data_IF_313310261517
#
_entry.id   IF_313310261517
#
_cell.length_a   1.000
_cell.length_b   1.000
_cell.length_c   1.000
_cell.angle_alpha   90.00
_cell.angle_beta   90.00
_cell.angle_gamma   90.00
#
_symmetry.space_group_name_H-M   'P 1'
#
loop_
_entity.id
_entity.type
_entity.pdbx_description
1 polymer ?
#
# COMPACT_ATOMS: atom_id res chain seq x y z
N UNK A 1 2.87 -4.25 21.07
CA UNK A 1 3.14 -2.94 20.11
C UNK A 1 4.49 -2.90 20.16
N UNK A 2 5.14 -3.86 18.71
CA UNK A 2 6.42 -3.49 17.97
C UNK A 2 6.85 -1.81 18.26
N UNK A 3 8.06 -1.52 19.42
CA UNK A 3 8.34 -0.23 19.06
C UNK A 3 9.22 -0.09 18.00
N UNK A 4 8.81 0.17 17.35
CA UNK A 4 9.56 1.00 15.27
C UNK A 4 10.72 2.00 15.80
N UNK A 5 10.65 1.80 16.84
CA UNK A 5 11.56 3.05 17.27
C UNK A 5 12.82 2.66 18.67
N UNK A 6 14.52 2.35 18.53
CA UNK A 6 14.99 1.87 19.50
C UNK A 6 16.17 3.55 19.54
N UNK A 7 16.86 3.29 20.65
CA UNK A 7 17.91 4.50 21.14
C UNK A 7 18.73 4.89 19.97
N UNK A 8 19.30 3.55 18.99
CA UNK A 8 20.20 3.44 18.21
C UNK A 8 19.78 3.96 17.02
N UNK A 9 18.66 4.22 16.63
CA UNK A 9 17.66 4.90 15.39
C UNK A 9 18.24 5.86 15.08
N UNK A 10 19.02 5.94 13.46
CA UNK A 10 18.89 6.93 12.81
C UNK A 10 18.17 8.00 12.71
N UNK A 11 18.86 9.36 12.60
CA UNK A 11 17.44 10.47 12.50
C UNK A 11 16.72 10.01 11.39
N UNK A 12 15.18 10.54 11.37
CA UNK A 12 14.58 10.21 10.30
C UNK A 12 14.17 11.50 9.85
N UNK A 13 14.25 11.42 8.11
CA UNK A 13 13.66 12.28 6.74
C UNK A 13 12.23 12.11 6.67
N UNK A 14 11.33 13.15 6.54
CA UNK A 14 10.83 13.31 5.35
C UNK A 14 11.18 13.72 3.85
N UNK A 15 10.92 12.89 2.94
CA UNK A 15 11.33 13.18 1.69
C UNK A 15 9.66 13.29 1.17
N UNK A 16 10.18 14.44 0.41
CA UNK A 16 8.64 14.60 -1.08
C UNK A 16 9.26 13.55 -2.42
N UNK A 17 8.17 13.43 -2.50
CA UNK A 17 8.18 12.26 -3.80
C UNK A 17 7.29 12.59 -4.80
N UNK A 18 7.75 12.62 -6.39
CA UNK A 18 6.68 12.72 -6.63
C UNK A 18 6.44 11.13 -8.07
N UNK A 19 5.34 10.78 -7.89
CA UNK A 19 5.14 9.58 -8.74
C UNK A 19 3.96 9.44 -10.18
N UNK A 20 4.76 9.24 -11.18
CA UNK A 20 4.45 9.77 -12.63
C UNK A 20 3.72 8.44 -13.18
N UNK A 21 2.71 8.37 -13.65
CA UNK A 21 2.21 7.23 -14.89
C UNK A 21 1.84 6.00 -13.67
N UNK A 22 0.94 6.46 -13.14
CA UNK A 22 0.23 5.42 -11.93
C UNK A 22 -1.04 5.06 -12.30
N UNK A 23 -1.21 3.77 -12.66
CA UNK A 23 -2.51 3.33 -12.77
C UNK A 23 -2.69 2.26 -10.99
N UNK A 24 -3.74 3.09 -9.76
CA UNK A 24 -3.82 2.90 -8.98
C UNK A 24 -5.34 2.37 -8.40
N UNK A 25 -5.74 0.96 -8.14
CA UNK A 25 -6.53 0.77 -7.20
C UNK A 25 -7.25 1.86 -6.01
N UNK A 26 -7.76 2.80 -5.84
CA UNK A 26 -8.90 3.51 -4.97
C UNK A 26 -9.54 2.44 -3.52
N UNK A 27 -8.72 2.02 -2.95
CA UNK A 27 -9.98 1.18 -2.06
C UNK A 27 -10.57 1.97 -0.56
N UNK A 28 -10.48 3.38 -1.19
CA UNK A 28 -11.41 4.43 -0.15
C UNK A 28 -12.29 4.60 -1.66
N UNK A 29 -12.97 4.30 -2.86
CA UNK A 29 -13.79 4.52 -3.18
C UNK A 29 -14.93 3.07 -3.26
N UNK A 30 -15.52 2.79 -1.87
CA UNK A 30 -16.16 1.89 -1.31
C UNK A 30 -17.73 1.48 -2.57
N UNK A 31 -17.91 2.30 -3.54
CA UNK A 31 -18.81 2.31 -4.88
C UNK A 31 -18.34 1.75 -5.88
N UNK A 32 -16.85 1.46 -6.27
CA UNK A 32 -16.09 1.33 -7.41
C UNK A 32 -16.71 -0.13 -7.62
N UNK A 33 -17.35 -0.57 -9.05
CA UNK A 33 -17.48 -1.56 -9.33
C UNK A 33 -16.37 -2.63 -9.59
N UNK A 34 -15.38 -1.71 -9.98
CA UNK A 34 -13.60 -2.62 -9.44
C UNK A 34 -13.30 -3.57 -8.38
N UNK A 35 -14.52 -3.33 -6.90
CA UNK A 35 -14.09 -3.86 -6.43
C UNK A 35 -14.52 -5.25 -5.72
N UNK A 36 -15.10 -6.24 -7.05
CA UNK A 36 -15.51 -7.14 -7.38
C UNK A 36 -14.25 -8.32 -6.84
N UNK A 37 -14.35 -8.70 -5.25
CA UNK A 37 -13.39 -9.09 -4.56
C UNK A 37 -12.26 -8.99 -4.06
N UNK A 38 -12.23 -7.56 -3.22
CA UNK A 38 -11.30 -7.12 -2.56
C UNK A 38 -12.11 -6.15 -1.84
N UNK A 39 -12.04 -7.09 -0.45
CA UNK A 39 -12.52 -6.50 0.99
C UNK A 39 -11.54 -5.23 1.43
N UNK A 40 -12.16 -3.86 1.53
CA UNK A 40 -10.92 -3.27 2.56
C UNK A 40 -10.68 -3.84 3.67
N UNK A 41 -11.83 -4.45 4.59
CA UNK A 41 -11.28 -5.61 5.78
C UNK A 41 -10.23 -6.46 5.57
N UNK A 42 -9.98 -7.21 4.18
CA UNK A 42 -8.65 -7.83 3.83
C UNK A 42 -7.48 -7.81 3.48
N UNK A 43 -7.84 -6.48 2.68
CA UNK A 43 -6.77 -5.45 2.95
C UNK A 43 -6.34 -4.96 3.93
N UNK A 44 -7.07 -4.34 5.23
CA UNK A 44 -6.19 -3.82 5.99
C UNK A 44 -6.21 -4.76 7.28
N UNK A 45 -6.33 -6.44 6.69
CA UNK A 45 -6.30 -7.54 7.75
C UNK A 45 -4.51 -7.09 8.12
N UNK A 46 -4.40 -8.15 9.96
CA UNK A 46 -2.88 -7.88 10.29
C UNK A 46 -2.06 -8.99 9.88
N UNK A 47 -1.89 -8.54 8.56
CA UNK A 47 -0.69 -9.69 8.49
C UNK A 47 0.41 -10.13 8.99
N UNK A 48 0.92 -9.67 10.00
CA UNK A 48 2.06 -10.27 10.95
C UNK A 48 1.39 -11.17 12.19
N UNK A 49 0.33 -11.23 12.14
CA UNK A 49 -0.77 -12.14 13.23
C UNK A 49 -0.45 -13.41 12.28
N UNK A 50 -1.06 -13.19 11.14
CA UNK A 50 -1.24 -14.51 10.35
C UNK A 50 0.21 -15.02 9.65
N UNK A 51 1.12 -14.21 9.36
CA UNK A 51 2.21 -15.00 9.45
C UNK A 51 2.89 -15.52 10.61
N UNK A 52 2.82 -14.84 11.69
CA UNK A 52 3.08 -15.71 12.94
C UNK A 52 1.77 -17.13 12.80
N UNK A 53 1.19 -17.07 12.57
CA UNK A 53 0.05 -18.14 12.15
C UNK A 53 0.57 -19.35 11.27
N UNK A 54 1.41 -19.08 9.99
CA UNK A 54 2.09 -19.82 9.43
C UNK A 54 0.96 -20.03 7.99
N UNK A 55 -0.07 -18.36 8.30
CA UNK A 55 -1.06 -18.74 7.02
C UNK A 55 -0.96 -17.44 6.37
N UNK A 56 -1.19 -17.74 4.71
CA UNK A 56 -0.91 -16.65 4.15
C UNK A 56 -1.50 -15.54 4.27
N UNK A 57 -0.76 -14.31 4.46
CA UNK A 57 -1.75 -12.73 4.70
C UNK A 57 -3.21 -12.91 3.57
N UNK A 58 -4.36 -12.20 3.86
CA UNK A 58 -5.31 -12.03 3.18
C UNK A 58 -5.13 -10.19 2.39
N UNK A 59 -4.38 -9.71 2.93
CA UNK A 59 -3.89 -8.49 2.16
C UNK A 59 -2.93 -9.32 1.12
N UNK A 60 -2.30 -9.78 1.04
CA UNK A 60 -1.08 -10.22 0.17
C UNK A 60 -2.48 -11.03 -1.34
N UNK A 61 -3.63 -11.71 -1.26
CA UNK A 61 -4.35 -12.44 -2.06
C UNK A 61 -5.30 -11.10 -2.63
N UNK A 62 -5.51 -9.73 -2.25
CA UNK A 62 -6.07 -8.45 -2.44
C UNK A 62 -4.99 -7.60 -3.43
N UNK A 63 -3.83 -7.76 -2.57
CA UNK A 63 -2.81 -7.08 -3.91
C UNK A 63 -2.63 -7.75 -5.05
N UNK A 64 -2.78 -9.36 -5.12
CA UNK A 64 -2.11 -9.77 -6.32
C UNK A 64 -3.78 -9.98 -7.39
N UNK A 65 -4.99 -9.57 -6.50
CA UNK A 65 -6.27 -9.69 -7.19
C UNK A 65 -6.09 -8.06 -8.04
N UNK A 66 -5.53 -7.50 -7.71
CA UNK A 66 -5.90 -5.71 -7.89
C UNK A 66 -4.42 -5.74 -8.75
N UNK A 67 -3.32 -6.60 -8.61
CA UNK A 67 -2.46 -7.19 -9.55
C UNK A 67 -2.68 -7.33 -11.19
N UNK A 68 -3.70 -8.47 -10.84
CA UNK A 68 -4.29 -9.26 -12.55
C UNK A 68 -5.16 -8.13 -12.82
N UNK A 69 -5.87 -6.72 -12.91
CA UNK A 69 -6.41 -6.02 -13.20
C UNK A 69 -5.56 -5.01 -13.90
N UNK A 70 -4.03 -5.39 -13.95
CA UNK A 70 -3.01 -3.99 -14.75
C UNK A 70 -2.82 -3.06 -14.04
N UNK A 71 -3.36 -3.19 -12.64
CA UNK A 71 -3.16 -1.89 -11.95
C UNK A 71 -1.56 -2.17 -11.14
N UNK A 72 -0.77 -0.48 -11.21
CA UNK A 72 0.11 -0.61 -10.52
C UNK A 72 0.95 -0.37 -8.86
N UNK A 73 -0.68 -0.39 -7.84
CA UNK A 73 -1.03 -0.22 -6.87
C UNK A 73 -2.17 -0.08 -6.50
N UNK A 74 -2.03 0.35 -5.40
CA UNK A 74 -3.48 0.89 -4.55
C UNK A 74 -3.27 1.83 -3.60
N UNK A 75 -4.33 2.61 -3.26
CA UNK A 75 -4.13 3.32 -2.11
C UNK A 75 -5.47 3.48 -1.15
N UNK A 76 -4.97 3.08 -0.06
CA UNK A 76 -5.89 2.61 1.27
C UNK A 76 -5.71 3.68 1.94
N UNK A 77 -6.78 3.99 2.80
CA UNK A 77 -7.67 4.56 3.70
C UNK A 77 -6.47 4.57 5.45
N UNK A 78 -5.99 5.26 6.21
CA UNK A 78 -4.89 5.33 7.14
C UNK A 78 -5.51 4.31 8.37
N UNK A 79 -5.63 3.34 8.58
CA UNK A 79 -5.85 3.07 9.59
C UNK A 79 -5.70 3.60 11.51
N UNK A 80 -5.06 4.23 11.00
CA UNK A 80 -4.26 4.95 12.53
C UNK A 80 -4.50 6.65 12.79
N UNK A 81 -4.77 7.12 11.38
CA UNK A 81 -4.81 8.44 11.11
C UNK A 81 -6.08 8.72 10.53
N UNK A 82 -7.31 9.11 10.71
CA UNK A 82 -8.42 9.08 10.16
C UNK A 82 -8.21 10.00 8.99
N UNK A 83 -8.60 10.21 7.99
CA UNK A 83 -8.81 11.61 6.93
C UNK A 83 -7.15 11.26 5.89
N UNK A 84 -6.19 10.44 6.63
CA UNK A 84 -5.12 10.13 5.60
C UNK A 84 -4.57 9.00 4.73
N UNK A 85 -3.99 8.65 3.95
CA UNK A 85 -4.21 7.94 2.71
C UNK A 85 -2.67 7.13 2.87
N UNK A 86 -2.46 5.88 2.57
CA UNK A 86 -0.99 5.66 1.62
C UNK A 86 -1.35 5.28 0.07
N UNK A 87 -0.12 5.25 -0.45
CA UNK A 87 0.20 5.06 -1.74
C UNK A 87 0.89 3.90 -1.73
N UNK A 88 0.76 2.58 -2.26
CA UNK A 88 1.13 1.46 -2.35
C UNK A 88 1.61 1.28 -3.80
N UNK A 89 2.66 1.14 -4.09
CA UNK A 89 3.20 0.63 -5.68
C UNK A 89 3.92 -0.38 -5.67
N UNK A 90 3.15 -1.45 -6.39
CA UNK A 90 3.50 -2.95 -6.06
C UNK A 90 5.00 -3.00 -7.19
N UNK A 91 5.81 -2.46 -8.23
CA UNK A 91 6.54 -2.32 -8.67
C UNK A 91 6.70 -0.35 -8.85
N UNK A 92 8.00 0.05 -9.17
CA UNK A 92 8.04 1.57 -9.87
C UNK A 92 9.73 1.53 -10.52
N UNK A 93 9.81 2.36 -11.32
CA UNK A 93 11.37 2.54 -11.54
C UNK A 93 12.06 1.55 -12.47
N UNK A 94 11.13 0.69 -13.33
CA UNK A 94 10.94 -0.34 -14.14
C UNK A 94 9.86 -0.01 -15.62
N UNK A 95 10.81 -0.73 -16.49
CA UNK A 95 9.76 -1.12 -18.00
C UNK A 95 8.57 -0.97 -17.58
N UNK A 96 7.75 0.09 -18.10
CA UNK A 96 6.11 0.04 -17.87
C UNK A 96 5.32 -0.01 -16.26
N UNK A 97 5.87 0.40 -15.72
CA UNK A 97 5.69 0.29 -14.38
C UNK A 97 5.48 2.15 -13.88
N UNK A 98 5.15 2.58 -13.00
CA UNK A 98 5.00 4.49 -12.36
C UNK A 98 6.70 4.71 -12.52
N UNK A 99 6.96 5.94 -12.41
CA UNK A 99 7.82 6.80 -12.34
C UNK A 99 8.12 7.08 -11.21
N UNK A 100 9.11 7.00 -9.80
CA UNK A 100 9.12 7.58 -9.00
C UNK A 100 10.84 8.62 -8.90
N UNK A 101 10.41 9.77 -8.59
CA UNK A 101 11.75 10.46 -8.11
C UNK A 101 11.18 11.23 -6.79
N UNK A 102 12.44 11.21 -6.62
CA UNK A 102 12.47 12.41 -4.88
C UNK A 102 12.52 13.68 -5.38
N UNK A 103 11.18 14.47 -4.59
CA UNK A 103 11.85 16.44 -4.89
C UNK A 103 12.25 16.67 -3.78
N UNK A 104 13.17 17.64 -3.99
CA UNK A 104 13.82 18.41 -3.10
C UNK A 104 13.16 19.72 -2.90
N UNK A 105 12.27 19.88 -1.60
CA UNK A 105 11.45 21.05 -1.53
C UNK A 105 12.17 22.25 -1.59
#
# INVERSE_FOLDING_TARGET
>A
MIKHTSANDPARTVIAVRVENARVFDLRDADSPDHAGSSLDDAASDWQEQLRENTRPRSWAVRDAIEQTGAHGLIDPSRKSPGLWHLVLFRWNTPGAPTVTVVDE
#
